data_IF_169530948429
#
_entry.id   IF_169530948429
#
_cell.length_a   1.000
_cell.length_b   1.000
_cell.length_c   1.000
_cell.angle_alpha   90.00
_cell.angle_beta   90.00
_cell.angle_gamma   90.00
#
_symmetry.space_group_name_H-M   'P 1'
#
loop_
_entity.id
_entity.type
_entity.pdbx_description
1 polymer ?
#
# COMPACT_ATOMS: atom_id res chain seq x y z
N UNK A 1 -8.29 -14.58 25.64
CA UNK A 1 -6.94 -14.63 26.01
C UNK A 1 -5.82 -14.84 24.73
N UNK A 2 -5.35 -13.78 24.49
CA UNK A 2 -4.22 -14.10 23.02
C UNK A 2 -3.47 -15.31 23.32
N UNK A 3 -3.51 -15.99 22.74
CA UNK A 3 -2.39 -17.62 22.82
C UNK A 3 -1.05 -17.01 23.29
N UNK A 4 -0.54 -17.45 24.12
CA UNK A 4 1.15 -17.08 23.93
C UNK A 4 2.03 -17.34 22.96
N UNK A 5 1.24 -18.68 22.09
CA UNK A 5 2.05 -18.90 20.81
C UNK A 5 1.31 -17.90 19.80
N UNK A 6 0.65 -17.16 19.55
CA UNK A 6 0.76 -16.02 18.81
C UNK A 6 2.22 -14.89 18.64
N UNK A 7 2.29 -14.91 19.93
CA UNK A 7 3.64 -13.83 20.55
C UNK A 7 4.80 -14.59 20.37
N UNK A 8 4.82 -16.04 20.65
CA UNK A 8 5.96 -16.90 20.52
C UNK A 8 6.28 -16.91 19.29
N UNK A 9 5.16 -17.43 17.90
CA UNK A 9 5.50 -17.68 16.55
C UNK A 9 5.55 -16.61 16.03
N UNK A 10 5.27 -14.83 16.29
CA UNK A 10 5.95 -13.92 15.73
C UNK A 10 6.97 -13.62 16.07
N UNK A 11 7.24 -13.82 16.95
CA UNK A 11 8.93 -13.47 17.29
C UNK A 11 9.80 -14.37 16.83
N UNK A 12 9.53 -16.23 16.83
CA UNK A 12 10.07 -17.29 15.91
C UNK A 12 10.48 -16.68 14.38
N UNK A 13 9.08 -16.10 14.27
CA UNK A 13 9.35 -15.64 12.32
C UNK A 13 10.08 -14.62 12.07
N UNK A 14 10.08 -13.47 13.21
CA UNK A 14 10.48 -12.51 12.84
C UNK A 14 12.22 -12.74 12.99
N UNK A 15 12.60 -13.15 14.64
CA UNK A 15 13.86 -13.46 14.89
C UNK A 15 14.35 -14.20 13.88
N UNK A 16 14.04 -15.06 13.66
CA UNK A 16 14.93 -16.07 12.73
C UNK A 16 15.29 -15.61 11.57
N UNK A 17 14.93 -15.19 11.06
CA UNK A 17 15.28 -14.34 9.62
C UNK A 17 16.60 -13.73 9.75
N UNK A 18 16.71 -12.79 11.19
CA UNK A 18 17.79 -12.13 11.74
C UNK A 18 19.08 -12.91 12.15
N UNK A 19 18.90 -14.03 12.41
CA UNK A 19 20.23 -15.05 13.37
C UNK A 19 21.16 -14.95 12.69
N UNK A 20 21.15 -15.44 11.56
CA UNK A 20 22.81 -14.79 10.74
C UNK A 20 23.75 -13.45 11.06
N UNK A 21 22.81 -12.77 11.07
CA UNK A 21 22.99 -11.26 11.08
C UNK A 21 23.41 -10.99 12.74
N UNK A 22 22.53 -11.82 13.64
CA UNK A 22 22.98 -11.61 15.30
C UNK A 22 24.49 -12.03 15.59
N UNK A 23 24.07 -13.19 14.94
CA UNK A 23 25.70 -14.10 15.62
C UNK A 23 26.84 -13.39 14.17
N UNK A 24 26.74 -12.48 13.96
CA UNK A 24 28.02 -11.57 13.15
C UNK A 24 27.94 -10.55 14.27
N UNK A 25 27.26 -10.27 14.57
CA UNK A 25 27.58 -8.96 15.36
C UNK A 25 27.79 -8.81 16.52
N UNK A 26 27.94 -9.72 17.56
CA UNK A 26 27.98 -10.48 18.72
C UNK A 26 29.34 -11.71 18.67
N UNK A 27 30.37 -11.65 18.48
CA UNK A 27 31.14 -12.85 18.87
C UNK A 27 31.01 -13.77 20.10
N UNK A 28 31.17 -14.72 19.49
CA UNK A 28 30.57 -15.81 20.47
C UNK A 28 31.20 -15.83 21.98
N UNK A 29 32.38 -15.10 22.30
CA UNK A 29 33.18 -14.57 23.71
C UNK A 29 32.08 -13.97 24.62
N UNK A 30 31.23 -13.01 23.97
CA UNK A 30 30.32 -11.80 24.56
C UNK A 30 29.02 -12.18 24.27
N UNK A 31 28.44 -14.09 24.18
CA UNK A 31 27.45 -14.62 24.03
C UNK A 31 27.47 -15.26 25.18
N UNK A 32 26.24 -16.17 25.82
CA UNK A 32 26.05 -16.82 26.65
C UNK A 32 26.50 -18.42 26.55
N UNK A 33 27.23 -18.98 27.38
CA UNK A 33 27.83 -20.09 26.85
C UNK A 33 26.45 -21.11 26.88
N UNK A 34 25.11 -21.52 26.86
CA UNK A 34 24.35 -22.29 26.86
C UNK A 34 22.84 -21.98 26.16
N UNK A 35 22.77 -21.21 25.33
CA UNK A 35 21.33 -20.82 24.75
C UNK A 35 21.56 -20.68 23.29
N UNK A 36 21.56 -21.85 22.69
CA UNK A 36 20.79 -21.97 21.41
C UNK A 36 19.90 -20.86 20.73
N UNK A 37 19.86 -20.13 21.55
CA UNK A 37 18.23 -19.56 21.31
C UNK A 37 18.53 -17.74 22.36
N UNK A 38 19.76 -17.20 22.07
CA UNK A 38 19.39 -16.79 23.25
C UNK A 38 19.42 -15.12 22.63
N UNK A 39 19.07 -14.97 21.44
CA UNK A 39 18.52 -13.77 20.92
C UNK A 39 16.90 -13.35 21.06
N UNK A 40 16.24 -14.94 21.31
CA UNK A 40 14.92 -15.00 21.97
C UNK A 40 14.36 -14.94 23.47
N UNK A 41 15.72 -15.27 24.40
CA UNK A 41 15.48 -14.25 25.69
C UNK A 41 16.11 -13.53 26.12
N UNK A 42 16.97 -12.95 24.82
CA UNK A 42 17.13 -11.10 24.99
C UNK A 42 15.20 -10.07 24.51
N UNK A 43 15.04 -10.66 23.44
CA UNK A 43 13.36 -10.12 23.51
C UNK A 43 12.87 -10.16 23.84
N UNK A 44 12.48 -11.35 24.36
CA UNK A 44 11.45 -11.90 26.06
C UNK A 44 12.03 -10.96 27.15
N UNK A 45 13.46 -10.74 27.43
CA UNK A 45 14.13 -10.23 28.53
C UNK A 45 13.82 -8.61 28.36
N UNK A 46 13.95 -8.52 27.15
CA UNK A 46 13.59 -6.89 27.02
C UNK A 46 12.44 -6.23 27.00
N UNK A 47 11.29 -7.40 26.50
CA UNK A 47 9.69 -7.54 27.03
C UNK A 47 9.37 -7.38 28.53
N UNK A 48 10.42 -7.84 29.07
CA UNK A 48 10.68 -8.05 30.72
C UNK A 48 10.87 -6.77 31.49
N UNK A 49 11.10 -5.82 31.05
CA UNK A 49 12.35 -4.65 31.62
C UNK A 49 11.12 -3.54 32.45
N UNK A 50 11.10 -3.96 33.43
CA UNK A 50 10.84 -3.02 34.45
C UNK A 50 10.48 -1.64 33.94
N UNK A 51 9.16 -0.21 34.17
CA UNK A 51 9.48 0.96 33.87
C UNK A 51 10.72 1.50 35.12
N UNK A 52 11.43 2.75 33.98
CA UNK A 52 12.22 3.11 34.68
C UNK A 52 11.85 4.67 34.60
N UNK A 53 12.15 5.53 35.60
CA UNK A 53 11.71 6.83 35.61
C UNK A 53 12.96 7.93 34.89
N UNK A 54 14.24 6.89 34.63
CA UNK A 54 14.91 7.96 33.23
C UNK A 54 14.27 7.59 31.61
N UNK A 55 12.96 6.50 32.09
CA UNK A 55 13.09 6.18 30.61
C UNK A 55 13.36 4.74 29.59
N UNK A 56 12.96 4.59 28.50
CA UNK A 56 13.79 3.56 27.95
C UNK A 56 15.21 3.68 27.65
N UNK A 57 15.99 3.35 27.82
CA UNK A 57 17.64 3.76 27.05
C UNK A 57 18.05 2.34 26.58
N UNK A 58 18.88 2.42 25.30
CA UNK A 58 19.71 1.52 25.17
C UNK A 58 20.88 1.32 25.82
N UNK A 59 21.45 1.96 27.15
CA UNK A 59 21.91 1.84 28.33
C UNK A 59 21.63 0.85 29.38
N UNK A 60 20.20 1.30 29.43
CA UNK A 60 18.60 0.67 30.51
C UNK A 60 18.84 -0.83 30.11
N UNK A 61 18.38 -0.83 28.65
CA UNK A 61 18.58 -2.51 28.13
C UNK A 61 19.85 -3.14 28.56
N UNK A 62 20.83 -2.54 27.53
CA UNK A 62 22.04 -3.75 28.04
C UNK A 62 22.22 -3.57 29.22
N UNK A 63 21.95 -3.13 30.38
CA UNK A 63 22.59 -3.59 31.42
C UNK A 63 22.15 -4.29 32.18
N UNK A 64 20.61 -4.45 32.07
CA UNK A 64 19.35 -5.11 32.17
C UNK A 64 19.21 -6.60 31.79
N UNK A 65 19.76 -6.90 30.32
CA UNK A 65 19.97 -8.26 29.92
C UNK A 65 21.53 -8.81 30.30
N UNK A 66 21.96 -7.86 30.65
CA UNK A 66 23.90 -8.56 31.17
C UNK A 66 23.69 -8.98 32.84
N UNK A 67 22.33 -8.27 33.65
CA UNK A 67 22.14 -8.37 34.99
C UNK A 67 21.41 -9.59 34.72
N UNK A 68 21.29 -10.21 34.24
CA UNK A 68 20.13 -11.61 33.47
C UNK A 68 20.78 -12.58 32.80
N UNK A 69 22.35 -12.17 32.80
CA UNK A 69 23.51 -12.94 32.23
C UNK A 69 23.22 -13.64 30.85
N UNK A 70 22.29 -12.65 29.90
CA UNK A 70 22.14 -13.00 28.64
C UNK A 70 22.81 -11.83 27.71
N UNK A 71 23.94 -10.91 28.20
CA UNK A 71 24.63 -10.22 26.87
C UNK A 71 26.18 -10.53 28.25
N UNK A 72 26.96 -10.31 27.84
CA UNK A 72 28.67 -10.15 28.48
C UNK A 72 29.28 -9.52 27.91
N UNK A 73 30.77 -9.32 28.74
CA UNK A 73 31.63 -8.91 29.02
C UNK A 73 31.22 -6.55 29.40
N UNK A 74 31.65 -5.69 30.00
CA UNK A 74 32.14 -4.65 30.70
C UNK A 74 32.96 -3.18 29.91
N UNK A 75 33.97 -4.16 29.15
CA UNK A 75 34.86 -3.76 28.38
C UNK A 75 33.96 -2.55 26.91
N UNK A 76 35.04 -1.27 26.72
CA UNK A 76 34.34 -0.76 25.85
C UNK A 76 33.64 -1.24 24.50
N UNK A 77 34.67 -2.39 23.98
CA UNK A 77 34.30 -3.43 22.90
C UNK A 77 33.14 -4.29 23.09
N UNK A 78 32.47 -4.72 24.34
CA UNK A 78 31.46 -5.18 24.20
C UNK A 78 30.77 -4.42 24.56
N UNK A 79 30.49 -3.12 25.12
CA UNK A 79 29.54 -1.74 24.88
C UNK A 79 29.10 -1.90 23.90
N UNK A 80 30.20 -1.22 22.62
CA UNK A 80 29.55 -1.03 21.42
C UNK A 80 28.89 -2.11 20.71
N UNK A 81 29.21 -3.33 20.59
CA UNK A 81 28.67 -4.88 20.35
C UNK A 81 27.63 -4.77 20.63
N UNK A 82 27.52 -4.51 21.73
CA UNK A 82 26.05 -5.16 22.62
C UNK A 82 24.96 -3.96 21.92
N UNK A 83 25.29 -2.78 21.82
CA UNK A 83 24.17 -1.50 21.63
C UNK A 83 24.03 -1.57 20.26
N UNK A 84 25.23 -2.05 19.41
CA UNK A 84 24.81 -3.03 17.55
C UNK A 84 23.96 -3.69 17.99
N UNK A 85 24.23 -4.43 18.69
CA UNK A 85 23.17 -5.96 18.92
C UNK A 85 21.56 -5.19 19.10
N UNK A 86 22.04 -4.46 20.32
CA UNK A 86 20.27 -3.75 20.85
C UNK A 86 19.24 -2.91 19.44
N UNK A 87 20.25 -2.26 18.80
CA UNK A 87 19.84 -1.12 17.64
C UNK A 87 19.00 -2.22 16.78
N UNK A 88 19.70 -3.36 16.24
CA UNK A 88 19.44 -4.34 14.97
C UNK A 88 17.82 -5.49 16.05
N UNK A 89 18.27 -5.73 17.29
CA UNK A 89 17.09 -6.35 17.67
C UNK A 89 15.30 -5.01 17.87
N UNK A 90 16.13 -4.46 18.12
CA UNK A 90 14.45 -3.40 18.27
C UNK A 90 14.04 -2.95 16.89
N UNK A 91 14.77 -2.52 15.92
CA UNK A 91 14.33 -2.64 15.00
C UNK A 91 13.37 -3.62 14.16
N UNK A 92 13.99 -4.95 14.57
CA UNK A 92 13.20 -6.11 14.04
C UNK A 92 12.23 -6.22 14.46
N UNK A 93 12.13 -6.21 16.17
CA UNK A 93 11.39 -6.30 16.94
C UNK A 93 10.05 -5.47 17.07
N UNK A 94 10.13 -4.14 16.67
CA UNK A 94 9.41 -3.08 16.51
C UNK A 94 8.62 -2.64 15.32
N UNK A 95 9.51 -3.05 14.13
CA UNK A 95 9.41 -2.40 12.39
C UNK A 95 9.25 -1.89 12.39
N UNK A 96 9.67 -0.31 13.20
CA UNK A 96 10.09 0.63 13.16
C UNK A 96 10.94 1.42 11.97
N UNK A 97 12.02 0.55 12.09
CA UNK A 97 13.13 0.49 11.19
C UNK A 97 13.46 -0.68 10.31
N UNK A 98 14.31 -0.50 9.52
CA UNK A 98 15.37 -1.90 9.49
C UNK A 98 16.65 -1.46 9.42
N UNK A 99 17.82 -2.35 10.06
CA UNK A 99 18.81 -1.74 10.29
C UNK A 99 19.80 -2.38 8.95
N UNK A 100 20.48 -1.34 8.55
CA UNK A 100 21.71 -1.60 7.61
C UNK A 100 22.90 -2.12 7.89
N UNK A 101 23.58 -2.92 7.13
CA UNK A 101 24.81 -3.23 7.53
C UNK A 101 26.04 -2.41 7.30
N UNK A 102 26.45 -2.37 8.40
CA UNK A 102 27.70 -1.26 8.06
C UNK A 102 28.79 -1.61 7.24
N UNK A 103 28.54 -0.35 6.28
CA UNK A 103 29.81 -0.57 5.25
C UNK A 103 30.85 -0.11 5.61
N UNK A 104 32.04 -0.83 5.61
CA UNK A 104 33.22 -1.19 5.64
C UNK A 104 34.48 -0.22 6.10
N UNK A 105 33.63 1.28 6.07
CA UNK A 105 34.06 2.24 6.01
C UNK A 105 33.31 3.38 6.68
N UNK A 106 31.88 3.26 7.32
CA UNK A 106 31.31 3.90 8.45
C UNK A 106 31.83 4.60 9.02
N UNK A 107 31.74 6.00 9.44
CA UNK A 107 31.55 6.88 10.90
C UNK A 107 30.69 6.55 11.80
N UNK A 108 29.42 5.96 10.81
CA UNK A 108 28.05 5.75 11.45
C UNK A 108 27.65 4.10 11.94
N UNK A 109 27.74 3.90 12.88
CA UNK A 109 27.91 2.38 12.89
C UNK A 109 26.08 1.96 13.53
N UNK A 110 25.32 3.16 13.17
CA UNK A 110 24.14 2.97 13.06
C UNK A 110 23.10 3.13 12.13
N UNK A 111 23.59 2.17 10.81
CA UNK A 111 22.44 3.00 9.55
C UNK A 111 20.96 2.32 9.98
N UNK A 112 20.36 2.64 8.93
CA UNK A 112 19.01 2.07 8.69
C UNK A 112 18.45 2.73 7.25
N UNK A 113 17.62 1.24 6.58
CA UNK A 113 16.85 1.60 5.22
C UNK A 113 16.30 2.55 4.94
N UNK A 114 16.63 3.63 4.38
CA UNK A 114 15.81 4.88 4.01
C UNK A 114 14.56 4.94 2.85
N UNK A 115 15.54 4.04 1.71
CA UNK A 115 14.61 4.08 0.73
C UNK A 115 14.32 2.52 -0.09
N UNK A 116 13.38 2.27 -0.47
CA UNK A 116 12.86 0.85 -1.02
C UNK A 116 14.06 0.34 -2.06
N UNK A 117 15.28 -1.22 -1.96
CA UNK A 117 15.96 -1.13 -3.03
C UNK A 117 15.57 -1.58 -4.30
N UNK A 118 14.18 -1.77 -4.90
CA UNK A 118 13.57 -2.04 -5.81
C UNK A 118 13.47 -1.01 -6.71
N UNK A 119 12.58 0.60 -5.82
CA UNK A 119 12.33 1.83 -6.43
C UNK A 119 13.23 3.08 -6.40
N UNK A 120 13.97 2.44 -5.66
CA UNK A 120 14.90 3.87 -4.64
C UNK A 120 14.08 4.89 -4.23
N UNK A 121 12.40 4.96 -4.33
CA UNK A 121 12.05 5.57 -3.31
C UNK A 121 12.22 5.58 -1.59
N UNK A 122 12.47 6.79 -1.56
CA UNK A 122 12.78 7.27 -0.22
C UNK A 122 11.33 6.64 0.73
N UNK A 123 11.02 6.49 1.77
CA UNK A 123 9.85 6.19 2.49
C UNK A 123 9.79 7.64 3.36
N UNK A 124 8.59 8.23 3.35
CA UNK A 124 8.07 9.46 3.85
C UNK A 124 8.43 9.60 5.22
N UNK A 125 8.45 8.57 6.18
CA UNK A 125 8.85 8.75 7.62
C UNK A 125 10.14 8.75 8.00
N UNK A 126 11.16 8.85 6.84
CA UNK A 126 12.54 8.69 7.25
C UNK A 126 12.78 10.13 6.96
N UNK A 127 13.85 11.36 7.70
CA UNK A 127 14.61 12.13 7.00
C UNK A 127 16.50 11.90 7.43
N UNK A 128 16.22 11.17 8.16
CA UNK A 128 17.82 10.85 8.26
C UNK A 128 18.03 8.96 8.10
N UNK A 129 19.56 8.68 7.38
CA UNK A 129 19.86 7.09 6.94
C UNK A 129 20.78 6.92 8.41
N UNK A 130 21.21 7.83 9.27
CA UNK A 130 21.87 7.10 10.61
C UNK A 130 21.30 8.06 11.67
N UNK A 131 21.62 7.32 12.93
CA UNK A 131 21.53 8.27 14.30
C UNK A 131 22.90 9.01 15.17
N UNK A 132 22.74 9.73 15.06
CA UNK A 132 24.18 10.66 16.36
C UNK A 132 24.44 9.75 16.73
N UNK A 133 25.96 9.56 17.33
CA UNK A 133 26.85 9.25 17.82
C UNK A 133 26.92 9.15 19.78
N UNK A 134 25.61 9.97 19.56
CA UNK A 134 25.45 10.38 21.27
C UNK A 134 24.28 9.58 21.98
N UNK A 135 24.07 8.50 22.61
CA UNK A 135 23.62 7.54 22.74
C UNK A 135 23.25 7.02 24.20
N UNK A 136 24.09 7.64 25.30
CA UNK A 136 23.96 6.71 26.44
C UNK A 136 22.87 7.34 27.15
N UNK A 137 22.57 8.58 27.42
CA UNK A 137 21.28 9.04 28.41
C UNK A 137 20.67 9.59 27.76
N UNK A 138 19.81 9.67 26.02
CA UNK A 138 18.79 9.77 25.67
C UNK A 138 17.84 8.74 25.68
N UNK A 139 16.42 9.04 25.90
CA UNK A 139 15.64 7.74 25.43
C UNK A 139 15.23 7.21 23.86
N UNK A 140 15.33 6.13 23.61
CA UNK A 140 15.28 5.43 22.76
C UNK A 140 14.66 6.05 21.87
N UNK A 141 13.06 7.05 22.07
CA UNK A 141 11.98 7.42 21.25
C UNK A 141 12.59 9.31 20.72
N UNK A 142 13.57 9.61 21.54
CA UNK A 142 14.05 10.54 21.26
C UNK A 142 15.18 10.84 20.41
N UNK A 143 15.56 9.83 20.09
CA UNK A 143 16.98 9.08 18.88
C UNK A 143 16.33 8.37 18.22
N UNK A 144 14.75 8.51 18.02
CA UNK A 144 14.00 7.81 16.83
C UNK A 144 13.20 8.71 16.42
N UNK A 145 12.88 9.90 17.01
CA UNK A 145 11.98 11.06 16.50
C UNK A 145 13.49 11.81 15.54
N UNK A 146 14.76 11.13 16.12
CA UNK A 146 15.47 12.20 15.08
C UNK A 146 15.84 11.85 13.87
N UNK A 147 15.36 10.46 13.70
CA UNK A 147 15.55 9.74 12.50
C UNK A 147 14.27 10.54 11.11
N UNK A 148 13.11 11.05 11.89
CA UNK A 148 12.07 11.20 11.27
C UNK A 148 10.71 11.14 11.72
N UNK A 149 9.79 10.84 11.55
CA UNK A 149 8.31 10.71 11.74
C UNK A 149 8.16 9.07 11.32
N UNK A 150 8.62 8.04 12.37
CA UNK A 150 9.02 6.97 12.28
C UNK A 150 7.54 6.09 12.29
N UNK A 151 6.26 6.61 12.80
CA UNK A 151 4.93 6.54 12.47
C UNK A 151 4.57 6.83 11.12
N UNK A 152 3.33 6.44 10.85
CA UNK A 152 2.83 6.72 9.50
C UNK A 152 1.68 7.63 9.79
N UNK A 153 2.20 8.81 10.37
CA UNK A 153 1.00 10.11 11.16
C UNK A 153 0.74 10.53 10.14
N UNK A 154 1.41 11.04 8.97
CA UNK A 154 1.16 12.02 8.13
C UNK A 154 1.44 11.78 6.62
N UNK A 155 0.67 12.47 6.00
CA UNK A 155 1.07 11.94 4.38
C UNK A 155 2.48 12.44 3.90
N UNK A 156 3.10 12.61 2.53
CA UNK A 156 3.48 12.89 1.39
C UNK A 156 4.21 14.60 2.11
N UNK A 157 3.29 15.05 2.44
CA UNK A 157 3.01 16.85 2.09
C UNK A 157 3.19 17.02 4.00
N UNK A 158 3.70 15.88 4.69
CA UNK A 158 3.48 16.56 5.95
C UNK A 158 1.58 17.00 6.99
N UNK A 159 0.59 16.15 6.21
CA UNK A 159 -0.43 16.81 6.79
C UNK A 159 -1.34 15.32 7.42
N UNK A 160 -1.45 16.12 8.38
CA UNK A 160 -2.31 14.79 9.62
C UNK A 160 -3.71 15.05 9.61
N UNK A 161 -4.22 15.63 8.55
CA UNK A 161 -5.81 15.53 8.84
C UNK A 161 -6.07 16.01 7.46
N UNK A 162 -7.66 15.36 6.99
CA UNK A 162 -8.41 15.15 6.26
C UNK A 162 -9.66 16.45 5.87
N UNK A 163 -9.84 17.22 5.20
CA UNK A 163 -11.23 17.68 5.18
C UNK A 163 -12.44 16.79 5.64
N UNK A 164 -13.16 17.29 6.29
CA UNK A 164 -14.90 16.58 6.48
C UNK A 164 -15.74 16.42 4.91
N UNK A 165 -15.87 15.33 5.30
CA UNK A 165 -15.99 14.62 3.83
C UNK A 165 -15.62 14.06 2.80
N UNK A 166 -14.46 13.46 2.38
CA UNK A 166 -13.40 12.77 2.20
C UNK A 166 -13.88 11.38 2.48
N UNK A 167 -14.50 10.68 1.79
CA UNK A 167 -15.28 9.16 1.89
C UNK A 167 -14.36 8.20 0.37
N UNK A 168 -14.08 7.16 1.08
CA UNK A 168 -13.16 6.04 0.07
C UNK A 168 -14.52 4.75 -0.12
N UNK A 169 -14.54 4.90 -1.39
CA UNK A 169 -15.13 3.88 -1.51
C UNK A 169 -14.66 2.66 -2.05
N UNK A 170 -14.92 1.27 -1.65
CA UNK A 170 -13.99 0.10 -2.23
C UNK A 170 -14.63 -0.24 -3.39
N UNK A 171 -15.39 0.23 -3.58
CA UNK A 171 -15.55 -0.21 -5.30
C UNK A 171 -14.65 0.23 -5.80
N UNK A 172 -14.06 1.76 -5.72
CA UNK A 172 -13.37 2.17 -6.67
C UNK A 172 -11.41 2.05 -5.78
N UNK A 173 -11.76 2.04 -4.88
CA UNK A 173 -10.62 1.41 -3.83
C UNK A 173 -10.16 0.05 -3.57
N UNK A 174 -9.41 -0.39 -4.89
CA UNK A 174 -9.12 -2.02 -3.83
C UNK A 174 -7.78 -2.73 -5.29
N UNK A 175 -7.41 -3.72 -4.35
CA UNK A 175 -5.73 -3.86 -5.52
C UNK A 175 -6.43 -4.49 -6.77
N UNK A 176 -7.51 -5.13 -7.12
CA UNK A 176 -8.18 -5.46 -8.31
C UNK A 176 -7.73 -4.27 -9.08
N UNK A 177 -8.71 -2.88 -8.69
CA UNK A 177 -8.66 -1.68 -9.53
C UNK A 177 -6.90 -1.03 -9.59
N UNK A 178 -5.92 -0.94 -8.44
CA UNK A 178 -4.82 -0.53 -8.59
C UNK A 178 -4.06 -1.09 -9.45
N UNK A 179 -4.22 -2.72 -9.26
CA UNK A 179 -3.42 -3.65 -10.00
C UNK A 179 -3.41 -3.74 -11.68
N UNK A 180 -4.66 -3.55 -12.14
CA UNK A 180 -5.53 -4.57 -13.18
C UNK A 180 -5.61 -2.82 -14.55
N UNK A 181 -6.06 -1.98 -13.40
CA UNK A 181 -6.60 -0.83 -14.40
C UNK A 181 -5.31 0.29 -14.33
N UNK A 182 -4.78 0.61 -13.02
CA UNK A 182 -4.06 1.86 -13.13
C UNK A 182 -2.84 1.42 -12.58
N UNK A 183 -1.99 -0.05 -13.08
CA UNK A 183 -0.97 -0.46 -13.37
C UNK A 183 0.28 -0.49 -11.98
N UNK A 184 -0.40 -0.12 -11.30
CA UNK A 184 -0.09 0.02 -9.92
C UNK A 184 1.19 -1.54 -9.75
N UNK A 185 1.87 -1.10 -8.63
CA UNK A 185 2.75 -2.34 -8.34
C UNK A 185 2.69 -1.95 -7.07
N UNK A 186 2.23 -3.26 -5.85
CA UNK A 186 2.33 -3.54 -4.55
C UNK A 186 3.79 -4.13 -4.10
N UNK A 187 4.40 -3.20 -3.78
CA UNK A 187 5.55 -4.13 -2.49
C UNK A 187 5.56 -3.43 -0.96
N UNK A 188 5.21 -5.33 -0.99
CA UNK A 188 5.61 -5.33 1.01
C UNK A 188 7.01 -5.33 1.89
N UNK A 189 6.66 -3.94 2.90
CA UNK A 189 7.82 -3.73 3.67
C UNK A 189 7.20 -3.70 5.34
N UNK A 190 8.66 -3.93 5.86
CA UNK A 190 8.69 -4.29 7.09
C UNK A 190 8.78 -3.15 7.91
N UNK A 191 8.52 -2.02 7.48
CA UNK A 191 8.89 -0.54 7.38
C UNK A 191 7.03 0.13 7.91
N UNK A 192 7.02 0.09 9.39
CA UNK A 192 5.26 0.19 9.87
C UNK A 192 5.21 1.63 9.51
N UNK A 193 6.41 2.86 9.09
CA UNK A 193 5.96 3.90 8.98
C UNK A 193 5.75 4.36 7.49
N UNK A 194 6.49 3.26 6.95
CA UNK A 194 6.10 3.28 4.76
C UNK A 194 4.66 2.71 4.83
N UNK A 195 3.78 2.19 5.79
CA UNK A 195 2.16 1.39 5.23
C UNK A 195 1.42 3.18 4.46
N UNK A 196 1.19 2.43 3.20
CA UNK A 196 0.65 3.28 2.29
C UNK A 196 1.34 4.39 1.86
N UNK A 197 2.56 4.51 1.86
CA UNK A 197 3.78 5.11 1.00
C UNK A 197 3.07 5.20 -0.25
N UNK A 198 3.62 6.37 -1.28
CA UNK A 198 2.88 5.64 -2.83
C UNK A 198 4.54 6.51 -3.11
N UNK A 199 5.32 5.93 -4.12
CA UNK A 199 6.06 6.24 -5.09
C UNK A 199 5.02 6.34 -6.28
N UNK A 200 5.08 7.92 -6.78
CA UNK A 200 4.25 8.41 -7.97
C UNK A 200 5.56 8.09 -9.25
N UNK A 201 6.65 7.98 -9.22
CA UNK A 201 7.32 7.88 -10.48
C UNK A 201 7.16 6.31 -10.74
N UNK A 202 7.33 5.29 -9.97
CA UNK A 202 7.32 4.14 -9.89
C UNK A 202 6.40 3.40 -9.96
N UNK A 203 5.14 4.14 -9.94
CA UNK A 203 3.43 3.95 -9.65
C UNK A 203 3.29 2.67 -8.26
N UNK A 204 3.97 3.00 -7.51
CA UNK A 204 4.08 1.43 -6.53
C UNK A 204 3.81 1.87 -5.41
N UNK A 205 2.61 1.12 -4.28
CA UNK A 205 2.51 1.39 -3.39
C UNK A 205 3.10 0.25 -1.94
N UNK A 206 3.43 0.79 -0.95
CA UNK A 206 3.95 -0.07 0.07
C UNK A 206 3.16 -0.15 1.08
N UNK A 207 2.94 -1.20 1.51
CA UNK A 207 1.92 -1.94 2.15
C UNK A 207 2.81 -2.52 3.28
N UNK A 208 2.63 -2.88 4.62
CA UNK A 208 3.13 -3.44 6.09
C UNK A 208 2.74 -4.59 5.89
N UNK A 209 3.36 -5.54 5.82
CA UNK A 209 3.18 -7.41 5.48
C UNK A 209 3.28 -8.09 7.05
N UNK A 210 3.20 -7.32 8.14
CA UNK A 210 3.09 -8.31 9.24
C UNK A 210 2.32 -8.06 10.05
N UNK A 211 0.70 -8.34 9.52
CA UNK A 211 -0.34 -7.65 10.58
C UNK A 211 -0.36 -8.48 12.04
N UNK A 212 0.40 -9.19 12.43
CA UNK A 212 0.57 -10.39 13.56
C UNK A 212 0.73 -9.08 14.42
N UNK A 213 1.48 -8.27 13.86
CA UNK A 213 2.30 -7.21 14.96
C UNK A 213 1.16 -6.42 15.35
N UNK A 214 0.41 -5.59 14.35
CA UNK A 214 -0.65 -4.86 14.23
C UNK A 214 -1.24 -5.46 15.73
N UNK A 215 -2.09 -6.80 15.39
CA UNK A 215 -3.21 -6.99 15.64
C UNK A 215 -2.85 -7.61 17.60
N UNK A 216 -1.70 -7.42 17.57
CA UNK A 216 -1.03 -7.96 19.49
C UNK A 216 -1.24 -7.01 19.67
N UNK A 217 -0.79 -5.64 19.40
CA UNK A 217 -0.83 -4.59 19.73
C UNK A 217 -2.22 -3.84 20.08
N UNK A 218 -3.10 -4.47 18.86
CA UNK A 218 -4.69 -3.43 19.46
C UNK A 218 -5.55 -4.01 19.81
N UNK A 219 -5.47 -5.11 20.60
CA UNK A 219 -5.99 -6.37 20.89
C UNK A 219 -5.16 -5.71 22.86
N UNK A 220 -4.09 -6.15 23.03
CA UNK A 220 -3.66 -5.80 23.89
C UNK A 220 -4.52 -5.19 25.37
N UNK A 221 -4.97 -5.03 26.65
CA UNK A 221 -5.12 -4.22 27.50
C UNK A 221 -3.92 -3.70 27.86
N UNK A 222 -4.67 -2.19 28.33
CA UNK A 222 -3.57 -1.53 28.65
C UNK A 222 -2.90 -1.83 30.31
N UNK A 223 -3.21 -2.75 30.76
CA UNK A 223 -2.98 -2.57 31.99
C UNK A 223 -1.66 -3.47 32.96
N UNK A 224 -1.04 -4.73 31.95
CA UNK A 224 0.12 -5.52 32.26
C UNK A 224 0.92 -5.06 32.12
N UNK A 225 1.61 -4.41 31.08
CA UNK A 225 3.15 -4.18 30.53
C UNK A 225 2.92 -3.20 29.79
N UNK A 226 4.27 -2.53 29.57
CA UNK A 226 4.66 -1.60 28.08
C UNK A 226 5.34 -2.78 27.10
N UNK A 227 4.87 -2.62 25.93
CA UNK A 227 6.13 -3.57 25.07
C UNK A 227 6.91 -2.41 24.48
N UNK A 228 7.94 -3.44 24.01
CA UNK A 228 9.17 -2.81 23.20
C UNK A 228 8.58 -1.74 22.59
N UNK A 229 7.55 -1.90 21.42
CA UNK A 229 6.92 -1.47 20.48
C UNK A 229 6.48 -0.07 21.67
N UNK A 230 5.90 -0.05 22.37
CA UNK A 230 5.46 1.30 23.59
C UNK A 230 6.29 1.96 23.96
N UNK A 231 7.03 1.53 24.29
CA UNK A 231 8.57 2.08 24.98
C UNK A 231 9.06 2.87 23.97
N UNK A 232 9.20 2.25 22.66
CA UNK A 232 9.64 3.41 21.77
C UNK A 232 8.84 4.19 20.89
N UNK A 233 7.89 4.39 21.28
CA UNK A 233 6.90 5.55 20.65
C UNK A 233 6.14 6.35 21.79
N UNK A 234 5.65 5.81 22.79
CA UNK A 234 4.56 6.30 23.76
C UNK A 234 5.72 7.72 23.82
N UNK A 235 4.58 8.56 24.11
CA UNK A 235 4.64 10.52 24.31
C UNK A 235 3.68 11.10 24.46
N UNK A 236 4.00 12.47 24.70
CA UNK A 236 2.83 13.35 24.74
C UNK A 236 1.82 13.46 24.04
N UNK A 237 2.78 13.27 22.22
CA UNK A 237 1.37 13.35 21.05
C UNK A 237 0.79 11.73 20.90
N UNK A 238 1.48 10.95 21.39
CA UNK A 238 1.46 9.48 21.07
C UNK A 238 0.86 8.21 22.58
N UNK A 239 -0.66 8.28 22.52
CA UNK A 239 -0.26 7.83 23.83
C UNK A 239 -1.10 5.89 22.79
N UNK A 240 -1.31 5.03 24.20
CA UNK A 240 -1.99 4.02 23.62
C UNK A 240 -3.14 3.99 23.16
N UNK A 241 -4.16 4.40 23.22
CA UNK A 241 -5.52 4.58 22.22
C UNK A 241 -4.86 4.54 20.88
N UNK A 242 -4.09 6.07 20.98
CA UNK A 242 -4.08 6.49 19.26
C UNK A 242 -3.03 5.37 18.56
N UNK A 243 -1.82 4.58 19.31
CA UNK A 243 -1.08 3.21 19.01
C UNK A 243 -2.22 2.03 18.47
N UNK A 244 -3.33 1.83 19.34
CA UNK A 244 -4.04 0.83 18.89
C UNK A 244 -5.14 1.32 17.91
N UNK A 245 -5.46 2.39 17.88
CA UNK A 245 -6.19 3.14 16.55
C UNK A 245 -4.89 2.64 15.63
N UNK A 246 -4.26 3.38 15.30
CA UNK A 246 -3.13 2.95 14.01
C UNK A 246 -2.79 1.82 13.68
N UNK A 247 -2.64 0.87 15.13
CA UNK A 247 -2.97 -0.81 14.50
C UNK A 247 -3.84 -1.10 13.88
N UNK A 248 -5.32 -0.72 14.39
CA UNK A 248 -6.68 -1.28 13.88
C UNK A 248 -6.95 -0.48 12.14
N UNK A 249 -6.48 0.57 12.08
CA UNK A 249 -6.20 1.01 10.81
C UNK A 249 -5.39 -0.09 10.08
N UNK A 250 -4.19 0.08 10.41
CA UNK A 250 -3.31 -0.77 9.31
C UNK A 250 -4.04 -2.05 8.87
N UNK A 251 -4.50 -2.85 10.00
CA UNK A 251 -5.33 -4.00 9.63
C UNK A 251 -6.23 -3.53 8.74
N UNK A 252 -7.37 -2.86 8.88
CA UNK A 252 -8.73 -2.33 8.58
C UNK A 252 -7.91 -1.38 6.96
N UNK A 253 -7.14 -1.19 6.78
CA UNK A 253 -6.65 -0.92 4.87
C UNK A 253 -6.36 -1.61 4.36
N UNK A 254 -5.34 -3.10 4.52
CA UNK A 254 -5.12 -3.72 4.18
C UNK A 254 -6.73 -4.74 3.67
N UNK A 255 -7.31 -4.65 4.90
CA UNK A 255 -8.63 -5.82 4.45
C UNK A 255 -9.05 -4.96 3.09
N UNK A 256 -9.31 -3.33 3.35
CA UNK A 256 -10.11 -3.03 2.65
C UNK A 256 -9.44 -2.84 0.85
N UNK A 257 -8.07 -2.82 0.87
CA UNK A 257 -7.26 -3.02 -0.47
C UNK A 257 -7.80 -4.73 -0.75
N UNK A 258 -7.76 -5.68 -0.27
CA UNK A 258 -7.64 -7.07 -0.22
C UNK A 258 -8.67 -7.61 0.15
N UNK A 259 -9.28 -8.05 0.89
CA UNK A 259 -10.40 -8.40 1.37
C UNK A 259 -11.98 -8.05 1.03
N UNK A 260 -12.06 -7.26 0.57
CA UNK A 260 -13.43 -7.34 0.27
C UNK A 260 -14.13 -7.02 -1.34
N UNK A 261 -12.81 -7.31 -1.66
CA UNK A 261 -13.34 -7.81 -3.16
C UNK A 261 -12.70 -8.75 -3.79
N UNK A 262 -13.81 -9.89 -4.46
CA UNK A 262 -13.29 -11.55 -4.34
C UNK A 262 -11.89 -11.24 -5.68
N UNK A 263 -12.02 -10.30 -6.83
CA UNK A 263 -10.86 -10.31 -7.51
C UNK A 263 -9.81 -9.92 -7.03
N UNK A 264 -9.39 -9.00 -5.65
CA UNK A 264 -8.38 -8.38 -5.14
C UNK A 264 -7.97 -9.70 -4.54
N UNK A 265 -8.69 -10.08 -3.64
CA UNK A 265 -8.17 -11.45 -3.03
C UNK A 265 -7.45 -12.28 -3.51
N UNK A 266 -7.78 -12.44 -5.20
CA UNK A 266 -6.99 -13.26 -6.31
C UNK A 266 -5.64 -12.54 -6.50
N UNK A 267 -5.16 -11.37 -5.99
CA UNK A 267 -3.94 -10.39 -6.61
C UNK A 267 -3.24 -10.51 -5.52
N UNK A 268 -3.24 -11.29 -4.11
CA UNK A 268 -2.53 -11.53 -3.50
C UNK A 268 -1.59 -12.37 -3.40
N UNK A 269 -0.32 -12.27 -3.79
CA UNK A 269 0.70 -13.52 -4.21
C UNK A 269 1.48 -13.45 -2.44
N UNK A 270 1.12 -14.65 -1.92
CA UNK A 270 2.35 -14.24 -0.56
C UNK A 270 3.72 -14.85 -0.69
N UNK A 271 4.12 -15.15 -1.87
CA UNK A 271 5.37 -15.59 -2.34
C UNK A 271 6.37 -14.30 -2.86
N UNK A 272 5.41 -13.11 -3.27
CA UNK A 272 5.94 -12.00 -3.43
C UNK A 272 5.98 -11.10 -2.32
N UNK A 273 4.88 -11.20 -1.35
CA UNK A 273 4.61 -10.50 0.21
C UNK A 273 5.88 -10.80 0.84
N UNK A 274 6.04 -12.50 1.22
CA UNK A 274 7.15 -12.97 2.23
C UNK A 274 8.68 -13.68 0.78
N UNK A 275 8.91 -13.06 -0.19
CA UNK A 275 9.97 -13.04 -0.56
C UNK A 275 11.08 -13.04 0.25
N UNK A 276 11.70 -14.41 0.16
CA UNK A 276 12.92 -15.19 0.76
C UNK A 276 12.69 -15.55 2.08
N UNK A 277 11.44 -15.25 2.34
CA UNK A 277 11.01 -16.15 3.53
C UNK A 277 10.88 -17.72 2.99
N UNK A 278 10.97 -18.71 4.22
CA UNK A 278 10.52 -19.99 4.58
C UNK A 278 8.59 -19.97 4.35
N UNK A 279 8.07 -20.77 3.92
CA UNK A 279 6.28 -21.04 4.09
C UNK A 279 6.26 -21.13 5.54
N UNK A 280 6.88 -21.89 6.48
CA UNK A 280 6.59 -21.89 8.08
C UNK A 280 7.11 -20.75 8.64
N UNK A 281 7.59 -19.91 8.35
CA UNK A 281 7.83 -18.39 9.25
C UNK A 281 7.03 -17.12 8.55
N UNK A 282 6.02 -17.53 7.34
CA UNK A 282 5.26 -16.60 7.14
C UNK A 282 3.97 -15.98 7.98
N UNK A 283 4.32 -14.90 8.43
CA UNK A 283 2.91 -14.43 8.91
C UNK A 283 1.69 -14.46 7.96
N UNK A 284 0.88 -15.80 8.92
CA UNK A 284 -0.31 -16.73 8.13
C UNK A 284 -1.62 -15.34 8.62
N UNK A 285 -1.26 -14.92 9.49
CA UNK A 285 -2.67 -13.59 9.30
C UNK A 285 -2.68 -12.58 8.05
N UNK A 286 -1.79 -12.33 7.48
CA UNK A 286 -1.75 -11.89 6.25
C UNK A 286 -2.86 -12.46 5.13
N UNK A 287 -2.27 -13.65 5.10
CA UNK A 287 -3.54 -14.22 3.90
C UNK A 287 -5.09 -14.35 4.71
N UNK A 288 -5.10 -14.38 6.15
CA UNK A 288 -7.11 -14.50 6.36
C UNK A 288 -7.31 -13.46 6.59
N UNK A 289 -6.49 -12.17 6.91
CA UNK A 289 -6.63 -10.66 6.53
C UNK A 289 -7.30 -10.49 5.24
N UNK A 290 -6.88 -10.83 4.17
CA UNK A 290 -6.53 -10.64 2.74
C UNK A 290 -7.50 -11.22 1.74
N UNK A 291 -8.24 -12.84 2.31
CA UNK A 291 -8.69 -13.27 2.02
C UNK A 291 -10.44 -13.94 2.91
N UNK A 292 -10.26 -13.96 3.96
CA UNK A 292 -11.45 -13.74 5.20
C UNK A 292 -12.22 -12.58 5.54
N UNK A 293 -13.86 -12.86 5.42
CA UNK A 293 -14.46 -12.23 6.05
C UNK A 293 -13.93 -11.21 7.13
N UNK A 294 -13.92 -9.89 7.14
CA UNK A 294 -13.70 -9.53 8.94
C UNK A 294 -13.82 -9.92 10.17
N UNK A 295 -13.19 -10.77 10.35
CA UNK A 295 -13.29 -11.43 11.96
C UNK A 295 -13.15 -10.97 13.35
N UNK A 296 -12.58 -9.76 13.33
CA UNK A 296 -12.42 -8.79 14.17
C UNK A 296 -13.84 -7.94 15.01
N UNK A 297 -14.46 -8.24 14.67
CA UNK A 297 -16.02 -7.55 14.97
C UNK A 297 -16.02 -7.57 16.50
N UNK A 298 -15.56 -8.39 17.39
CA UNK A 298 -15.75 -9.29 18.68
C UNK A 298 -14.47 -8.37 19.23
N UNK A 299 -13.53 -8.17 18.31
CA UNK A 299 -12.26 -7.66 19.06
C UNK A 299 -11.87 -6.00 19.25
N UNK A 300 -12.31 -5.67 18.41
CA UNK A 300 -12.39 -3.86 17.73
C UNK A 300 -13.31 -2.84 18.65
N UNK A 301 -12.59 -2.11 18.88
CA UNK A 301 -13.47 -0.68 19.31
C UNK A 301 -14.58 -0.60 18.10
N UNK A 302 -15.72 -0.57 18.54
CA UNK A 302 -17.23 -0.62 17.58
C UNK A 302 -16.68 0.50 15.98
N UNK A 303 -16.02 1.30 15.86
CA UNK A 303 -15.27 2.28 14.89
C UNK A 303 -14.91 1.48 13.71
N UNK A 304 -13.98 0.22 13.93
CA UNK A 304 -13.17 -0.38 13.27
C UNK A 304 -14.28 -1.51 12.56
N UNK A 305 -15.11 -1.10 11.94
CA UNK A 305 -15.64 -2.29 10.91
C UNK A 305 -15.33 -2.32 9.10
N UNK A 306 -15.76 -3.16 9.04
CA UNK A 306 -15.82 -3.39 7.75
C UNK A 306 -16.76 -2.67 7.23
N UNK A 307 -16.56 -1.71 5.70
CA UNK A 307 -17.86 -0.70 4.96
C UNK A 307 -17.68 -0.72 3.91
N UNK A 308 -18.92 -0.46 3.30
CA UNK A 308 -18.35 -0.46 1.70
C UNK A 308 -17.81 1.57 1.55
N UNK A 309 -18.54 2.26 2.00
CA UNK A 309 -17.58 3.54 2.24
C UNK A 309 -17.44 3.62 3.57
N UNK A 310 -16.05 4.22 3.52
CA UNK A 310 -15.43 4.96 4.53
C UNK A 310 -15.24 6.14 5.18
N UNK A 311 -15.58 7.14 5.49
CA UNK A 311 -15.31 8.10 6.15
C UNK A 311 -13.74 8.72 6.75
N UNK A 312 -13.14 9.39 6.04
CA UNK A 312 -11.43 9.49 6.44
C UNK A 312 -11.36 10.43 7.14
N UNK A 313 -12.12 11.84 7.35
CA UNK A 313 -11.90 12.71 8.58
C UNK A 313 -12.81 12.01 9.67
N UNK A 314 -12.09 11.82 11.00
CA UNK A 314 -12.67 11.59 12.26
C UNK A 314 -13.29 10.60 12.53
N UNK A 315 -13.48 9.71 11.27
CA UNK A 315 -14.00 8.65 11.49
C UNK A 315 -13.80 7.24 11.71
N UNK A 316 -13.29 6.70 10.76
CA UNK A 316 -12.79 5.31 10.45
C UNK A 316 -11.41 5.23 10.41
N UNK A 317 -11.11 6.26 9.64
CA UNK A 317 -9.08 6.64 9.48
C UNK A 317 -8.53 7.97 10.08
N UNK A 318 -8.79 8.25 11.38
CA UNK A 318 -8.22 9.45 12.32
C UNK A 318 -6.60 9.54 11.50
N UNK A 319 -5.90 8.67 11.58
CA UNK A 319 -4.45 8.36 11.44
C UNK A 319 -3.79 8.22 10.60
N UNK A 320 -4.55 7.27 9.33
CA UNK A 320 -3.68 6.92 8.09
C UNK A 320 -4.52 7.65 7.14
N UNK A 321 -6.28 8.46 7.62
CA UNK A 321 -7.17 9.03 6.60
C UNK A 321 -6.63 9.79 5.67
N UNK A 322 -5.08 10.64 5.77
CA UNK A 322 -4.22 11.64 4.99
C UNK A 322 -4.12 11.11 3.94
N UNK A 323 -3.43 9.79 4.27
CA UNK A 323 -2.33 8.52 3.54
C UNK A 323 -3.45 8.28 2.10
N UNK A 324 -4.42 7.67 3.05
CA UNK A 324 -5.92 6.89 2.06
C UNK A 324 -6.15 8.22 1.48
N UNK A 325 -6.56 9.23 1.56
CA UNK A 325 -6.86 10.37 1.45
C UNK A 325 -5.99 10.66 -0.23
N UNK A 326 -4.64 10.86 0.18
CA UNK A 326 -3.97 10.79 -1.08
C UNK A 326 -3.37 10.07 -2.06
N UNK A 327 -3.60 8.46 -1.54
CA UNK A 327 -3.70 7.90 -2.64
C UNK A 327 -5.21 7.65 -3.41
N UNK A 328 -6.09 7.97 -2.74
CA UNK A 328 -7.45 7.82 -3.50
C UNK A 328 -7.31 8.77 -4.77
N UNK A 329 -6.92 9.94 -4.09
CA UNK A 329 -6.84 11.25 -5.31
C UNK A 329 -5.90 11.16 -6.68
N UNK A 330 -4.75 10.08 -6.06
CA UNK A 330 -3.61 9.78 -7.11
C UNK A 330 -4.41 8.64 -8.18
N UNK A 331 -5.27 7.93 -7.48
CA UNK A 331 -6.04 6.77 -8.35
C UNK A 331 -7.08 7.50 -9.07
N UNK A 332 -7.85 8.26 -8.71
CA UNK A 332 -8.46 9.05 -9.69
C UNK A 332 -8.06 10.28 -10.29
N UNK A 333 -7.11 10.84 -10.23
CA UNK A 333 -6.30 11.25 -11.35
C UNK A 333 -5.74 10.08 -12.61
N UNK A 334 -5.11 9.35 -12.12
CA UNK A 334 -4.81 8.03 -12.99
C UNK A 334 -5.60 7.41 -13.75
N UNK A 335 -7.06 7.26 -13.33
CA UNK A 335 -7.87 6.50 -13.89
C UNK A 335 -8.09 6.88 -15.20
N UNK A 336 -7.87 6.01 -16.60
CA UNK A 336 -7.99 6.43 -17.45
C UNK A 336 -8.96 6.53 -18.19
N UNK A 337 -9.97 7.45 -18.31
CA UNK A 337 -10.95 7.71 -18.85
C UNK A 337 -11.32 6.84 -20.77
N UNK A 338 -10.81 5.62 -20.62
CA UNK A 338 -10.44 4.96 -21.67
C UNK A 338 -12.07 4.19 -21.96
N UNK A 339 -12.24 4.31 -23.46
CA UNK A 339 -13.57 4.09 -23.89
C UNK A 339 -13.77 2.62 -23.49
N UNK A 340 -13.18 1.94 -23.38
CA UNK A 340 -13.48 0.14 -23.10
C UNK A 340 -13.59 -0.03 -21.80
N UNK A 341 -13.45 1.00 -20.86
CA UNK A 341 -14.37 1.42 -19.33
C UNK A 341 -15.47 1.64 -19.68
N UNK A 342 -16.04 2.77 -20.14
CA UNK A 342 -17.19 3.15 -20.47
C UNK A 342 -17.77 2.04 -21.04
N UNK A 343 -17.71 0.97 -21.95
CA UNK A 343 -18.27 0.01 -22.23
C UNK A 343 -17.99 -1.21 -21.37
N UNK A 344 -17.16 -1.60 -20.45
CA UNK A 344 -17.17 -2.18 -19.33
C UNK A 344 -17.87 -2.13 -17.73
N UNK A 345 -17.96 -1.05 -17.55
CA UNK A 345 -17.98 -0.38 -16.49
C UNK A 345 -20.51 -0.04 -16.13
N UNK A 346 -20.46 -0.99 -15.58
CA UNK A 346 -21.87 -0.82 -15.29
C UNK A 346 -22.47 -0.16 -13.82
N UNK A 347 -21.54 0.72 -13.07
CA UNK A 347 -21.73 1.21 -12.12
C UNK A 347 -21.94 2.68 -12.34
N UNK A 348 -21.91 3.71 -13.67
CA UNK A 348 -22.14 4.46 -13.99
C UNK A 348 -22.89 4.52 -14.79
N UNK A 349 -24.35 3.94 -14.09
CA UNK A 349 -25.61 3.83 -15.26
C UNK A 349 -25.68 4.96 -16.23
N UNK A 350 -25.16 6.29 -15.79
CA UNK A 350 -25.35 7.59 -16.83
C UNK A 350 -24.90 7.33 -17.96
N UNK A 351 -23.29 7.85 -17.35
CA UNK A 351 -22.43 7.42 -18.32
C UNK A 351 -22.31 6.13 -19.30
N UNK A 352 -22.71 5.10 -19.18
CA UNK A 352 -22.90 3.60 -19.86
C UNK A 352 -24.39 4.21 -20.77
N UNK A 353 -25.34 5.07 -20.96
CA UNK A 353 -26.53 5.10 -21.39
C UNK A 353 -25.89 6.11 -22.33
N UNK A 354 -25.20 7.50 -21.99
CA UNK A 354 -25.10 8.53 -23.00
C UNK A 354 -23.96 7.63 -24.21
N UNK A 355 -22.90 6.84 -23.63
CA UNK A 355 -22.11 5.95 -24.38
C UNK A 355 -22.61 5.54 -25.33
N UNK A 356 -24.13 4.42 -25.42
CA UNK A 356 -24.83 3.80 -25.78
C UNK A 356 -25.73 4.62 -27.26
N UNK A 357 -26.06 5.66 -26.83
CA UNK A 357 -26.81 6.87 -27.25
C UNK A 357 -25.54 7.12 -28.55
N UNK A 358 -24.50 7.92 -28.58
CA UNK A 358 -23.78 8.43 -29.06
C UNK A 358 -23.17 7.42 -30.39
N UNK A 359 -23.13 6.17 -29.79
CA UNK A 359 -22.73 5.28 -30.49
C UNK A 359 -23.59 4.44 -31.64
N UNK A 360 -25.34 5.03 -30.94
CA UNK A 360 -26.44 4.04 -32.28
C UNK A 360 -26.36 5.10 -32.87
N UNK A 361 -26.68 6.72 -32.29
CA UNK A 361 -27.06 7.50 -33.56
C UNK A 361 -25.74 7.98 -34.20
N UNK A 362 -24.54 7.62 -34.30
CA UNK A 362 -23.62 7.61 -34.82
C UNK A 362 -23.65 6.69 -36.08
N UNK A 363 -24.14 5.28 -36.12
CA UNK A 363 -23.84 4.15 -36.85
C UNK A 363 -25.51 4.59 -37.27
N UNK A 364 -26.31 4.84 -36.68
CA UNK A 364 -27.60 5.61 -37.90
C UNK A 364 -27.18 6.41 -38.54
N UNK A 365 -26.52 7.69 -38.40
CA UNK A 365 -25.89 8.79 -39.01
C UNK A 365 -25.31 8.35 -40.36
N UNK A 366 -24.19 7.63 -39.86
CA UNK A 366 -23.08 6.96 -41.48
C UNK A 366 -24.41 6.23 -42.15
N UNK A 367 -25.36 5.09 -41.36
CA UNK A 367 -25.60 4.15 -42.18
C UNK A 367 -26.39 5.07 -43.49
N UNK A 368 -27.48 6.25 -43.00
CA UNK A 368 -28.32 6.92 -43.31
C UNK A 368 -27.46 7.72 -44.80
N UNK A 369 -26.29 8.10 -44.12
CA UNK A 369 -25.41 8.74 -45.06
C UNK A 369 -25.30 7.69 -46.58
N UNK A 370 -24.87 6.85 -46.31
CA UNK A 370 -24.21 5.81 -47.52
C UNK A 370 -26.13 5.63 -48.48
N UNK A 371 -26.97 5.10 -47.64
CA UNK A 371 -28.20 4.74 -48.64
C UNK A 371 -28.40 6.02 -49.30
N UNK A 372 -28.15 7.52 -48.65
CA UNK A 372 -28.28 8.79 -49.58
C UNK A 372 -27.51 9.44 -50.31
N UNK A 373 -26.61 8.75 -50.22
CA UNK A 373 -25.24 8.51 -51.21
C UNK A 373 -25.91 7.88 -52.18
N UNK A 374 -26.13 6.16 -52.13
CA UNK A 374 -26.33 5.05 -53.19
C UNK A 374 -27.77 5.76 -53.70
N UNK A 375 -28.95 6.40 -53.11
CA UNK A 375 -29.84 6.54 -53.59
C UNK A 375 -29.97 7.91 -54.91
N UNK A 376 -28.82 8.80 -54.60
CA UNK A 376 -28.04 10.28 -55.51
C UNK A 376 -27.22 9.46 -56.63
N UNK A 377 -26.76 9.02 -56.56
CA UNK A 377 -25.74 7.61 -57.69
C UNK A 377 -26.89 7.23 -58.77
N UNK A 378 -27.82 6.39 -57.89
CA UNK A 378 -28.65 5.79 -59.06
C UNK A 378 -29.58 6.91 -59.71
N UNK A 379 -30.14 7.90 -59.61
CA UNK A 379 -30.87 8.94 -59.10
C UNK A 379 -29.98 9.53 -61.13
N UNK A 380 -29.25 9.65 -60.51
CA UNK A 380 -27.90 10.16 -61.72
C UNK A 380 -27.47 9.56 -62.45
N UNK A 381 -27.78 7.93 -62.62
CA UNK A 381 -27.67 7.46 -63.71
C UNK A 381 -28.98 7.23 -64.39
N UNK A 382 -30.06 6.96 -63.34
CA UNK A 382 -31.32 7.11 -64.23
C UNK A 382 -32.05 8.16 -64.58
N UNK A 383 -31.11 9.54 -64.72
CA UNK A 383 -31.53 10.47 -65.25
C UNK A 383 -30.40 10.84 -66.21
N UNK A 384 -29.29 10.47 -67.00
CA UNK A 384 -28.27 9.97 -68.06
C UNK A 384 -29.25 8.98 -68.67
N UNK A 385 -29.55 8.36 -68.28
CA UNK A 385 -29.90 7.30 -69.63
C UNK A 385 -31.24 7.64 -70.19
N UNK A 386 -32.06 8.21 -68.97
CA UNK A 386 -33.57 9.34 -69.55
C UNK A 386 -33.28 10.26 -70.67
N UNK A 387 -32.03 11.03 -70.51
CA UNK A 387 -31.56 11.85 -70.96
C UNK A 387 -30.89 11.61 -72.72
N UNK A 388 -30.18 10.33 -72.32
CA UNK A 388 -30.17 9.32 -73.74
C UNK A 388 -31.08 8.91 -74.74
N UNK A 389 -32.20 8.79 -74.04
CA UNK A 389 -33.58 8.26 -74.47
C UNK A 389 -33.94 9.77 -75.37
N UNK A 390 -34.41 10.76 -74.83
CA UNK A 390 -34.78 12.13 -75.36
C UNK A 390 -34.00 12.27 -76.74
N UNK A 391 -32.88 12.30 -76.96
CA UNK A 391 -32.34 12.97 -78.17
C UNK A 391 -32.59 11.69 -79.30
N UNK A 392 -32.83 10.86 -78.96
CA UNK A 392 -33.43 9.81 -80.37
C UNK A 392 -34.85 10.40 -80.70
N UNK A 393 -35.85 11.12 -79.87
CA UNK A 393 -37.01 11.28 -80.26
C UNK A 393 -36.62 12.45 -81.20
N UNK A 394 -36.04 13.79 -81.05
CA UNK A 394 -35.83 14.89 -81.44
C UNK A 394 -35.38 14.45 -82.92
N UNK A 395 -34.16 13.63 -83.35
CA UNK A 395 -33.84 13.41 -84.65
C UNK A 395 -34.86 13.00 -85.19
N UNK A 396 -36.18 12.23 -84.56
CA UNK A 396 -37.32 11.17 -85.94
C UNK A 396 -38.18 12.20 -85.74
N UNK A 397 -38.07 13.37 -85.14
CA UNK A 397 -39.14 14.69 -85.11
C UNK A 397 -38.36 15.53 -86.33
N UNK A 398 -37.25 15.88 -86.30
CA UNK A 398 -36.45 16.45 -87.33
C UNK A 398 -36.77 16.33 -88.89
N UNK A 399 -37.08 14.65 -89.34
CA UNK A 399 -36.94 14.01 -90.00
C UNK A 399 -38.55 14.05 -90.46
N UNK A 400 -39.42 14.51 -89.92
CA UNK A 400 -40.60 14.03 -90.34
C UNK A 400 -41.22 15.44 -90.57
N UNK A 401 -40.51 16.44 -89.97
CA UNK A 401 -41.02 18.59 -90.56
C UNK A 401 -40.26 18.14 -91.84
N UNK A 402 -39.59 17.44 -92.56
CA UNK A 402 -38.91 17.93 -93.99
C UNK A 402 -39.82 17.39 -94.97
N UNK A 403 -40.72 16.60 -94.71
CA UNK A 403 -41.57 15.75 -95.91
C UNK A 403 -42.41 16.20 -95.91
N UNK A 404 -42.90 17.15 -94.94
CA UNK A 404 -44.28 18.15 -95.41
C UNK A 404 -44.13 19.49 -96.33
N UNK A 405 -43.30 20.05 -96.63
CA UNK A 405 -42.59 21.20 -97.50
C UNK A 405 -42.55 20.68 -98.71
N UNK A 406 -42.26 18.98 -99.01
CA UNK A 406 -42.15 19.15 -100.46
C UNK A 406 -43.47 18.54 -101.32
N UNK A 407 -44.61 18.53 -100.82
CA UNK A 407 -46.26 18.08 -101.10
C UNK A 407 -47.07 19.13 -101.62
N UNK A 408 -46.39 20.92 -101.87
CA UNK A 408 -47.20 21.57 -102.22
C UNK A 408 -46.69 22.58 -103.68
N UNK A 409 -46.41 21.78 -104.60
CA UNK A 409 -45.85 22.53 -105.99
C UNK A 409 -46.27 21.93 -107.10
#
# INVERSE_FOLDING_TARGET
MLDMDFQAYHLINILGEFDKTFSGICPNHFLPLKTACWHFEAAIGLNDLPPSEEGFTWATAALYLRDRGILRGDNTEALELQQEYLFCLIGVLTCLYIPSPPENDSRYPYQIVVASPTTHHRFWCFSNSHFANQWLTSPVRDQLSAIGDILPLTDKDGIASVDDGVVLDTAHFNANVMISVLKMKIIWTDIIGSHLDYDVENNTVFLFRQPTLCFLHAVQAPEQKLSILQRCVLDVGMDNEKLRGLMWEILLSIHVIFGQDPKSQHRLDEKVAFQGIPRKRRDVMLRRLCSEPWSFADSCAYNYQSKRIYQLSAGDFPILGPKLAYLSSEMARREPRSLWQLWKDQRNTLQWWTFWLVVIFGLISVILTVVQTVLSGLQLHWAEVAAMQGQGSESSRANLGSRHIQALS
#
